data_IF_963402287580
#
_entry.id   IF_963402287580
#
_cell.length_a   1.000
_cell.length_b   1.000
_cell.length_c   1.000
_cell.angle_alpha   90.00
_cell.angle_beta   90.00
_cell.angle_gamma   90.00
#
_symmetry.space_group_name_H-M   'P 1'
#
loop_
_entity.id
_entity.type
_entity.pdbx_description
1 polymer ?
#
# COMPACT_ATOMS: atom_id res chain seq x y z
N UNK A 1 24.50 -34.68 17.72
CA UNK A 1 22.95 -34.94 17.20
C UNK A 1 22.41 -34.43 16.31
N UNK A 2 21.31 -34.89 15.76
CA UNK A 2 21.17 -34.15 14.78
C UNK A 2 19.33 -33.46 15.18
N UNK A 3 19.31 -32.25 14.75
CA UNK A 3 17.96 -32.05 14.90
C UNK A 3 16.75 -32.82 13.97
N UNK A 4 15.86 -32.76 14.99
CA UNK A 4 14.49 -33.18 13.80
C UNK A 4 13.69 -31.96 13.18
N UNK A 5 13.23 -31.98 12.29
CA UNK A 5 12.92 -30.89 11.92
C UNK A 5 11.28 -30.87 11.46
N UNK A 6 11.06 -30.15 12.72
CA UNK A 6 9.61 -30.32 12.78
C UNK A 6 8.17 -29.83 11.75
N UNK A 7 8.83 -28.56 10.85
CA UNK A 7 8.16 -28.46 9.66
C UNK A 7 8.17 -28.98 8.40
N UNK A 8 9.03 -30.22 8.53
CA UNK A 8 9.36 -31.32 7.15
C UNK A 8 8.23 -32.61 7.56
N UNK A 9 8.27 -32.63 8.88
CA UNK A 9 8.22 -33.65 9.46
C UNK A 9 6.20 -33.99 9.80
N UNK A 10 5.56 -34.39 8.65
CA UNK A 10 4.05 -34.38 8.58
C UNK A 10 4.00 -36.14 9.58
N UNK A 11 3.95 -36.06 10.26
CA UNK A 11 3.56 -37.33 10.66
C UNK A 11 3.04 -38.13 10.16
N UNK A 12 3.42 -39.03 9.43
CA UNK A 12 2.30 -40.39 8.87
C UNK A 12 1.53 -41.38 10.24
N UNK A 13 0.43 -41.31 10.44
CA UNK A 13 -0.25 -41.99 11.52
C UNK A 13 -1.19 -41.46 12.39
N UNK A 14 -0.99 -39.99 12.57
CA UNK A 14 -2.22 -39.19 13.45
C UNK A 14 -2.87 -38.35 12.73
N UNK A 15 -4.34 -38.20 13.05
CA UNK A 15 -5.12 -37.46 11.78
C UNK A 15 -4.98 -35.96 12.62
N UNK A 16 -4.52 -35.28 13.19
CA UNK A 16 -4.59 -34.04 13.86
C UNK A 16 -3.46 -33.04 13.92
N UNK A 17 -2.19 -33.97 13.81
CA UNK A 17 -0.66 -32.76 14.30
C UNK A 17 -0.67 -31.87 12.96
N UNK A 18 -1.04 -31.18 12.68
CA UNK A 18 -0.66 -29.96 11.69
C UNK A 18 0.59 -29.21 12.71
N UNK A 19 1.79 -29.28 12.16
CA UNK A 19 2.38 -28.48 13.72
C UNK A 19 2.42 -26.96 13.51
N UNK A 20 2.13 -26.14 12.38
CA UNK A 20 1.09 -25.18 12.31
C UNK A 20 -0.45 -25.04 11.65
N UNK A 21 -1.02 -25.27 12.18
CA UNK A 21 -2.55 -25.78 11.57
C UNK A 21 -3.18 -24.77 11.36
N UNK A 22 -2.90 -23.97 10.96
CA UNK A 22 -3.36 -22.32 10.74
C UNK A 22 -3.02 -21.88 9.25
N UNK A 23 -4.18 -21.58 8.40
CA UNK A 23 -3.93 -20.16 7.18
C UNK A 23 -2.78 -19.49 7.46
N UNK A 24 -2.34 -19.13 6.23
CA UNK A 24 -1.37 -17.68 6.53
C UNK A 24 -0.38 -18.07 7.26
N UNK A 25 0.10 -19.22 7.73
CA UNK A 25 1.57 -19.34 8.77
C UNK A 25 2.75 -19.72 8.00
N UNK A 26 3.76 -19.32 9.04
CA UNK A 26 5.19 -20.25 8.84
C UNK A 26 5.74 -21.31 9.82
N UNK A 27 5.98 -22.39 9.14
CA UNK A 27 7.04 -22.66 10.40
C UNK A 27 8.47 -22.81 10.22
N UNK A 28 9.04 -22.23 11.51
CA UNK A 28 10.29 -22.39 11.69
C UNK A 28 11.05 -23.12 12.29
N UNK A 29 12.05 -23.58 11.71
CA UNK A 29 12.47 -25.03 12.67
C UNK A 29 13.75 -24.70 13.25
N UNK A 30 14.14 -24.62 13.92
CA UNK A 30 15.39 -24.70 15.12
C UNK A 30 15.74 -25.71 16.06
N UNK A 31 17.03 -25.86 16.75
CA UNK A 31 18.07 -26.58 17.42
C UNK A 31 16.86 -26.77 18.62
N UNK A 32 16.30 -28.23 18.51
CA UNK A 32 15.89 -27.99 19.94
C UNK A 32 14.22 -27.85 20.24
N UNK A 33 13.65 -27.14 18.73
CA UNK A 33 12.69 -26.81 18.45
C UNK A 33 11.55 -26.24 17.15
N UNK A 34 10.42 -25.66 17.25
CA UNK A 34 10.12 -24.71 16.38
C UNK A 34 9.24 -23.93 16.69
N UNK A 35 9.58 -22.83 16.21
CA UNK A 35 8.12 -21.70 16.04
C UNK A 35 7.06 -21.46 14.69
N UNK A 36 5.96 -21.14 14.81
CA UNK A 36 4.81 -20.65 14.35
C UNK A 36 4.30 -19.18 14.45
N UNK A 37 4.51 -19.07 13.00
CA UNK A 37 4.36 -17.08 12.78
C UNK A 37 3.09 -16.92 11.84
N UNK A 38 2.32 -15.82 11.99
CA UNK A 38 1.64 -15.25 10.69
C UNK A 38 2.36 -15.09 9.61
N UNK A 39 2.32 -14.96 8.55
CA UNK A 39 3.27 -14.68 7.26
C UNK A 39 2.89 -13.30 7.01
N UNK A 40 4.19 -12.91 6.64
CA UNK A 40 3.76 -10.80 6.70
C UNK A 40 2.59 -10.43 6.05
N UNK A 41 1.96 -9.67 6.27
CA UNK A 41 0.62 -8.71 6.23
C UNK A 41 -0.29 -9.93 6.90
N UNK A 42 0.06 -10.19 7.83
CA UNK A 42 -1.47 -11.36 8.51
C UNK A 42 -1.24 -10.94 9.87
N UNK A 43 -1.59 -11.18 10.73
CA UNK A 43 -1.82 -10.43 12.12
C UNK A 43 -2.92 -12.02 12.92
N UNK A 44 -2.84 -12.35 14.14
CA UNK A 44 -3.04 -13.27 15.18
C UNK A 44 -3.00 -14.26 15.66
N UNK A 45 -3.57 -15.12 16.22
CA UNK A 45 -2.63 -16.58 16.78
C UNK A 45 -2.40 -17.85 15.30
N UNK A 46 -1.40 -17.92 15.49
CA UNK A 46 -0.64 -18.86 14.54
C UNK A 46 -0.81 -20.15 14.88
N UNK A 47 -1.27 -20.87 16.08
CA UNK A 47 -1.22 -21.95 16.32
C UNK A 47 -3.00 -22.49 16.78
N UNK A 48 -3.94 -21.62 17.23
CA UNK A 48 -5.27 -21.28 17.84
C UNK A 48 -6.21 -20.05 16.91
N UNK A 49 -6.21 -19.13 16.83
CA UNK A 49 -6.83 -17.99 16.28
C UNK A 49 -6.96 -17.79 15.00
N UNK A 50 -5.96 -18.21 14.18
CA UNK A 50 -5.65 -17.89 12.60
C UNK A 50 -4.78 -16.85 12.38
N UNK A 51 -4.35 -16.51 11.11
CA UNK A 51 -3.80 -15.34 10.87
C UNK A 51 -5.04 -14.82 9.66
N UNK A 52 -5.06 -13.87 10.08
CA UNK A 52 -5.76 -12.68 9.30
C UNK A 52 -4.99 -11.78 8.57
N UNK A 53 -5.41 -11.40 7.37
CA UNK A 53 -5.50 -10.20 7.20
C UNK A 53 -5.17 -8.89 7.68
N UNK A 54 -4.12 -8.24 7.72
CA UNK A 54 -4.04 -6.65 8.52
C UNK A 54 -4.41 -5.65 7.35
N UNK A 55 -5.26 -5.34 7.65
CA UNK A 55 -5.77 -3.84 7.09
C UNK A 55 -5.22 -2.43 7.49
N UNK A 56 -3.89 -2.81 6.60
CA UNK A 56 -3.02 -1.16 6.74
C UNK A 56 -3.62 -0.15 6.17
N UNK A 57 -4.62 -0.11 5.88
CA UNK A 57 -5.55 1.28 5.98
C UNK A 57 -6.17 1.76 6.91
N UNK A 58 -6.84 1.12 7.63
CA UNK A 58 -7.04 1.29 8.94
C UNK A 58 -6.40 1.31 10.10
N UNK A 59 -5.13 1.23 10.29
CA UNK A 59 -3.96 1.37 11.22
C UNK A 59 -3.85 2.89 11.62
N UNK A 60 -3.49 3.34 12.62
CA UNK A 60 -3.34 4.78 13.14
C UNK A 60 -1.79 5.51 12.53
N UNK A 61 -1.14 4.77 11.71
CA UNK A 61 -0.45 5.44 10.89
C UNK A 61 -0.32 5.51 9.92
N UNK A 62 -1.83 5.44 8.90
CA UNK A 62 -1.98 5.48 7.58
C UNK A 62 -0.66 5.16 7.06
N UNK A 63 -0.61 4.04 6.65
CA UNK A 63 0.45 3.87 5.57
C UNK A 63 0.83 4.44 4.22
N UNK A 64 -0.13 5.06 3.80
CA UNK A 64 0.27 6.09 2.55
C UNK A 64 0.02 7.32 3.40
N UNK A 65 1.20 8.00 2.10
CA UNK A 65 1.66 9.64 2.83
C UNK A 65 0.83 9.94 2.00
N UNK A 66 0.90 11.55 2.28
CA UNK A 66 -0.47 12.64 1.72
C UNK A 66 -0.61 12.43 0.44
N UNK A 67 -1.87 12.92 0.22
CA UNK A 67 -2.58 12.79 -1.24
C UNK A 67 -2.59 11.82 -2.04
N UNK A 68 -2.93 10.52 -1.15
CA UNK A 68 -2.34 9.28 -1.69
C UNK A 68 -4.45 8.44 -0.99
N UNK A 69 -4.99 7.44 -2.12
CA UNK A 69 -5.63 6.57 -1.49
C UNK A 69 -4.68 5.35 -0.85
N UNK A 70 -5.28 4.42 -0.15
CA UNK A 70 -5.10 3.55 0.29
C UNK A 70 -6.26 2.10 -0.02
N UNK A 71 -5.64 1.14 -0.81
CA UNK A 71 -6.68 -0.32 -0.97
C UNK A 71 -5.98 -1.22 0.30
N UNK A 72 -6.82 -1.97 0.94
CA UNK A 72 -6.42 -2.88 1.09
C UNK A 72 -6.60 -4.15 0.31
N UNK A 73 -5.34 -4.99 0.26
CA UNK A 73 -5.29 -6.31 -0.31
C UNK A 73 -4.83 -7.72 0.28
N UNK A 74 -4.99 -8.54 0.05
CA UNK A 74 -4.83 -9.88 0.78
C UNK A 74 -2.91 -10.11 1.26
N UNK A 75 -2.91 -9.83 2.75
CA UNK A 75 -1.21 -10.19 2.61
C UNK A 75 -0.52 -8.86 2.40
N UNK A 76 -1.23 -7.41 2.46
CA UNK A 76 -0.37 -6.08 1.73
C UNK A 76 -1.53 -5.05 1.18
N UNK A 77 -1.14 -3.96 1.26
CA UNK A 77 -1.86 -2.96 0.65
C UNK A 77 -1.29 -2.08 -0.67
N UNK A 78 -2.06 -1.31 -1.00
CA UNK A 78 -1.62 -0.32 -1.96
C UNK A 78 -2.43 1.24 -1.85
N UNK A 79 -0.78 1.86 -2.08
CA UNK A 79 -0.98 3.16 -2.24
C UNK A 79 -1.30 3.86 -3.64
N UNK A 80 -2.06 4.42 -3.75
CA UNK A 80 -2.11 4.94 -5.36
C UNK A 80 -2.06 6.89 -5.08
N UNK A 81 -1.44 7.40 -6.27
CA UNK A 81 -2.09 8.98 -6.17
C UNK A 81 -3.32 8.91 -6.01
N UNK A 82 -3.96 10.35 -5.89
CA UNK A 82 -4.97 10.87 -6.05
C UNK A 82 -4.80 11.74 -7.32
N UNK A 83 -5.71 11.80 -8.62
CA UNK A 83 -5.81 12.58 -9.96
C UNK A 83 -5.10 13.73 -9.58
N UNK A 84 -4.14 14.08 -10.24
CA UNK A 84 -3.02 15.05 -10.39
C UNK A 84 -2.13 15.19 -9.39
N UNK A 85 -1.99 14.12 -8.63
CA UNK A 85 -0.49 13.88 -7.84
C UNK A 85 0.17 13.03 -8.47
N UNK A 86 1.28 12.89 -8.55
CA UNK A 86 2.29 11.89 -8.78
C UNK A 86 3.44 11.13 -7.59
N UNK A 87 3.37 10.48 -7.57
CA UNK A 87 4.43 9.55 -7.01
C UNK A 87 5.87 10.24 -6.57
N UNK A 88 6.03 10.50 -5.24
CA UNK A 88 7.55 10.94 -4.63
C UNK A 88 8.39 9.66 -5.16
N UNK A 89 9.85 9.84 -5.65
CA UNK A 89 10.36 8.55 -6.01
C UNK A 89 11.31 8.51 -4.60
N UNK A 90 11.76 6.92 -3.95
CA UNK A 90 12.80 6.50 -2.74
C UNK A 90 11.96 7.45 -1.64
N UNK A 91 10.42 7.28 -1.84
CA UNK A 91 9.65 7.18 -0.65
C UNK A 91 9.27 6.00 -0.08
N UNK A 92 9.25 5.64 0.82
CA UNK A 92 8.70 3.76 1.63
C UNK A 92 7.10 3.96 1.87
N UNK A 93 6.36 5.04 2.19
CA UNK A 93 4.89 5.40 1.91
C UNK A 93 4.27 5.63 1.02
N UNK A 94 4.54 5.72 0.14
CA UNK A 94 3.92 6.13 -1.39
C UNK A 94 3.39 7.51 -1.48
N UNK A 95 4.34 8.73 -0.84
CA UNK A 95 4.07 10.11 -1.01
C UNK A 95 3.72 10.95 -1.96
N UNK A 96 2.80 11.11 -2.24
CA UNK A 96 2.22 12.16 -3.51
C UNK A 96 2.27 13.42 -3.46
N UNK A 97 3.09 13.75 -4.49
CA UNK A 97 3.17 15.22 -4.61
C UNK A 97 2.39 16.12 -5.81
N UNK A 98 2.04 17.26 -5.87
CA UNK A 98 0.95 17.57 -6.73
C UNK A 98 1.74 17.74 -8.74
N UNK A 99 1.10 17.22 -9.78
CA UNK A 99 1.65 17.51 -10.54
C UNK A 99 2.00 18.93 -11.23
N UNK A 100 3.12 19.86 -11.29
CA UNK A 100 3.19 20.79 -12.15
C UNK A 100 2.46 20.84 -13.85
N UNK A 101 1.41 20.77 -14.01
CA UNK A 101 0.95 20.69 -15.04
C UNK A 101 1.45 21.62 -15.92
N UNK A 102 1.72 23.08 -15.55
CA UNK A 102 1.94 24.17 -16.31
C UNK A 102 3.28 23.81 -16.62
N UNK A 103 4.21 22.81 -16.84
CA UNK A 103 5.56 22.20 -17.13
C UNK A 103 5.28 21.14 -18.20
N UNK A 104 4.23 21.17 -18.63
CA UNK A 104 3.40 19.96 -19.01
C UNK A 104 3.09 20.66 -20.50
N UNK A 105 3.16 20.26 -21.46
CA UNK A 105 2.75 21.31 -23.12
C UNK A 105 1.73 20.82 -23.23
N UNK A 106 0.64 22.06 -23.16
CA UNK A 106 -0.38 23.21 -23.58
C UNK A 106 -1.39 23.25 -22.31
N UNK A 107 -0.88 23.05 -21.06
CA UNK A 107 -1.33 22.96 -20.11
C UNK A 107 -2.85 24.64 -19.85
N UNK A 108 -2.29 25.38 -20.71
CA UNK A 108 -3.39 26.44 -20.60
C UNK A 108 -3.65 26.68 -22.86
N UNK A 109 -4.91 27.44 -22.94
CA UNK A 109 -5.21 27.84 -24.15
C UNK A 109 -3.74 29.12 -24.44
N UNK A 110 -4.26 28.98 -25.67
CA UNK A 110 -3.07 30.02 -26.60
C UNK A 110 -2.90 31.43 -25.42
N UNK A 111 -2.02 31.99 -25.64
CA UNK A 111 -1.83 33.45 -24.35
C UNK A 111 -2.54 33.64 -22.83
N UNK A 112 -3.18 32.13 -22.36
CA UNK A 112 -3.43 32.35 -21.07
C UNK A 112 -2.25 32.62 -19.89
N UNK A 113 -2.15 32.77 -19.14
CA UNK A 113 -1.10 32.89 -17.53
C UNK A 113 -1.71 31.29 -16.76
N UNK A 114 -0.60 30.46 -16.69
CA UNK A 114 -0.63 29.05 -16.09
C UNK A 114 -0.23 29.10 -14.73
N UNK A 115 -0.91 29.30 -13.35
CA UNK A 115 -0.84 28.71 -12.32
C UNK A 115 -0.52 27.42 -11.86
N UNK A 116 0.42 26.80 -11.30
CA UNK A 116 0.14 25.36 -10.86
C UNK A 116 -0.96 25.84 -9.27
N UNK A 117 -1.61 24.50 -9.42
CA UNK A 117 -2.39 24.07 -8.51
C UNK A 117 -2.76 22.44 -8.36
N UNK A 118 -3.32 22.52 -6.83
CA UNK A 118 -3.65 21.18 -6.87
C UNK A 118 -4.72 20.57 -7.51
N UNK A 119 -3.96 19.66 -8.04
CA UNK A 119 -5.11 18.39 -8.93
C UNK A 119 -5.07 19.15 -10.53
N UNK A 120 -5.27 20.20 -10.88
CA UNK A 120 -4.97 21.13 -11.97
C UNK A 120 -5.03 22.30 -12.14
N UNK A 121 -4.54 22.92 -13.02
CA UNK A 121 -3.65 24.27 -13.29
C UNK A 121 -5.02 25.13 -13.43
N UNK A 122 -4.38 26.37 -12.86
CA UNK A 122 -5.27 27.58 -13.32
C UNK A 122 -4.76 28.24 -14.29
N UNK A 123 -5.72 28.35 -15.14
CA UNK A 123 -5.33 29.06 -16.53
C UNK A 123 -6.35 30.51 -16.40
N UNK A 124 -5.68 31.82 -16.36
CA UNK A 124 -6.88 33.29 -16.49
C UNK A 124 -5.83 33.64 -17.79
N UNK A 125 -6.90 34.79 -18.52
CA UNK A 125 -6.03 35.45 -19.54
C UNK A 125 -5.60 36.45 -18.72
N UNK A 126 -4.35 36.92 -19.45
CA UNK A 126 -3.87 38.66 -18.87
C UNK A 126 -4.87 39.29 -19.87
N UNK A 127 -6.04 40.08 -18.89
CA UNK A 127 -6.77 41.01 -19.24
C UNK A 127 -7.30 41.47 -20.56
N UNK A 128 -8.36 41.09 -21.30
CA UNK A 128 -9.06 42.05 -21.77
C UNK A 128 -10.49 41.41 -21.83
N UNK A 129 -11.66 41.62 -20.75
CA UNK A 129 -12.46 41.58 -20.87
C UNK A 129 -13.02 40.02 -20.11
N UNK A 130 -13.74 40.25 -18.96
CA UNK A 130 -14.41 39.08 -18.84
C UNK A 130 -15.20 38.27 -19.61
N UNK A 131 -14.52 37.01 -19.79
CA UNK A 131 -15.52 36.01 -19.75
C UNK A 131 -14.97 34.81 -19.44
N UNK A 132 -15.98 34.00 -18.56
CA UNK A 132 -15.95 32.95 -17.62
C UNK A 132 -15.07 31.60 -17.67
N UNK A 133 -14.61 31.35 -16.65
CA UNK A 133 -13.62 29.79 -16.07
C UNK A 133 -14.22 29.18 -17.25
N UNK A 134 -13.14 28.28 -18.20
CA UNK A 134 -14.28 27.37 -19.12
C UNK A 134 -13.57 25.96 -17.79
N UNK A 135 -15.19 25.65 -17.65
CA UNK A 135 -15.21 24.61 -16.61
C UNK A 135 -15.46 23.36 -17.81
N UNK A 136 -14.33 22.54 -17.87
CA UNK A 136 -13.80 21.20 -18.84
C UNK A 136 -15.86 20.39 -18.19
#
# INVERSE_FOLDING_TARGET
MVDVNECEEAVPGNEQITVCPQENTVCTNFVGGFDCQCKSGFSGDPLTGGCKDINECEMADHYCGSNANCTNLVGTFRCECLDGFERVPNTSNGECKDIDECTLHAACHRAATCTNNAMKPFCFQSDKSARQPTKK
#
